data_IF_498980004048
#
_entry.id   IF_498980004048
#
_cell.length_a   1.000
_cell.length_b   1.000
_cell.length_c   1.000
_cell.angle_alpha   90.00
_cell.angle_beta   90.00
_cell.angle_gamma   90.00
#
_symmetry.space_group_name_H-M   'P 1'
#
loop_
_entity.id
_entity.type
_entity.pdbx_description
1 polymer ?
#
# COMPACT_ATOMS: atom_id res chain seq x y z
N UNK A 1 5.09 18.20 11.16
CA UNK A 1 6.07 16.85 11.09
C UNK A 1 5.64 16.11 10.02
N UNK A 2 4.34 15.49 10.19
CA UNK A 2 4.25 14.42 8.88
C UNK A 2 2.79 15.02 7.54
N UNK A 3 2.99 16.04 7.68
CA UNK A 3 1.65 16.85 7.06
C UNK A 3 0.44 17.29 7.26
N UNK A 4 -0.61 17.42 6.55
CA UNK A 4 -2.12 17.63 6.90
C UNK A 4 -2.62 16.72 8.09
N UNK A 5 -3.16 16.51 9.23
CA UNK A 5 -3.65 16.01 10.53
C UNK A 5 -5.01 15.74 9.55
N UNK A 6 -4.85 13.62 9.96
CA UNK A 6 -5.95 12.86 9.74
C UNK A 6 -7.37 13.63 9.57
N UNK A 7 -8.27 13.08 8.52
CA UNK A 7 -9.88 13.50 8.53
C UNK A 7 -10.35 12.15 9.20
N UNK A 8 -11.28 12.30 9.53
CA UNK A 8 -12.58 11.01 9.93
C UNK A 8 -12.59 10.32 8.47
N UNK A 9 -13.48 11.06 7.32
CA UNK A 9 -13.47 10.66 5.85
C UNK A 9 -12.35 9.62 5.52
N UNK A 10 -11.35 10.02 5.25
CA UNK A 10 -10.08 8.63 5.29
C UNK A 10 -9.87 7.60 5.64
N UNK A 11 -10.90 7.24 6.32
CA UNK A 11 -10.96 5.56 7.25
C UNK A 11 -12.14 5.48 6.84
N UNK A 12 -12.55 5.65 6.17
CA UNK A 12 -14.64 5.42 5.96
C UNK A 12 -14.28 3.95 5.44
N UNK A 13 -13.40 3.31 5.00
CA UNK A 13 -13.46 2.14 3.96
C UNK A 13 -11.98 1.15 4.93
N UNK A 14 -11.59 1.67 6.08
CA UNK A 14 -10.73 1.00 6.90
C UNK A 14 -11.47 0.09 7.98
N UNK A 15 -11.27 -1.32 7.56
CA UNK A 15 -12.40 -2.89 8.28
C UNK A 15 -11.17 -3.75 8.63
N UNK A 16 -10.36 -4.03 9.36
CA UNK A 16 -10.91 -2.67 10.75
C UNK A 16 -9.42 -1.72 10.84
N UNK A 17 -9.72 -0.55 11.29
CA UNK A 17 -9.26 0.59 11.35
C UNK A 17 -7.60 0.43 11.92
N UNK A 18 -6.32 0.95 11.27
CA UNK A 18 -4.74 0.84 11.55
C UNK A 18 -4.39 2.42 12.03
N UNK A 19 -5.30 2.72 13.22
CA UNK A 19 -5.17 4.05 13.59
C UNK A 19 -3.93 3.05 14.83
N UNK A 20 -2.60 3.95 15.23
CA UNK A 20 -1.38 3.50 15.67
C UNK A 20 -1.58 4.20 17.44
N UNK A 21 -1.68 3.15 18.39
CA UNK A 21 -1.22 3.29 19.61
C UNK A 21 -0.45 3.90 20.08
N UNK A 22 0.76 3.28 19.44
CA UNK A 22 2.22 3.47 19.90
C UNK A 22 3.00 4.10 18.86
N UNK A 23 4.05 4.57 18.70
CA UNK A 23 4.92 5.23 17.86
C UNK A 23 6.25 4.90 18.10
N UNK A 24 6.60 3.60 17.76
CA UNK A 24 8.38 3.08 18.00
C UNK A 24 8.82 3.84 16.67
N UNK A 25 8.25 3.62 15.39
CA UNK A 25 8.36 4.49 14.27
C UNK A 25 8.01 5.42 14.06
N UNK A 26 7.73 6.30 13.02
CA UNK A 26 7.31 7.39 12.45
C UNK A 26 6.03 6.91 12.06
N UNK A 27 4.94 8.12 12.08
CA UNK A 27 3.58 8.29 12.00
C UNK A 27 3.51 7.68 10.03
N UNK A 28 3.17 6.70 9.60
CA UNK A 28 2.22 6.29 8.52
C UNK A 28 1.44 7.06 7.55
N UNK A 29 0.52 7.67 8.04
CA UNK A 29 -0.48 7.89 7.58
C UNK A 29 -0.55 8.67 6.02
N UNK A 30 0.37 9.53 5.76
CA UNK A 30 0.99 10.71 4.72
C UNK A 30 2.33 9.86 4.31
N UNK A 31 2.25 8.75 4.41
CA UNK A 31 3.23 8.41 3.63
C UNK A 31 3.44 8.52 1.87
N UNK A 32 2.53 8.40 1.34
CA UNK A 32 2.33 8.04 0.34
C UNK A 32 2.13 9.26 -0.70
N UNK A 33 3.62 8.82 -1.64
CA UNK A 33 4.34 9.58 -2.72
C UNK A 33 5.64 10.67 -2.14
N UNK A 34 5.62 10.11 -0.65
CA UNK A 34 6.76 11.01 0.13
C UNK A 34 8.32 10.06 -0.23
N UNK A 35 8.19 8.66 -0.39
CA UNK A 35 9.57 8.09 -0.96
C UNK A 35 9.22 7.08 -2.30
N UNK A 36 10.48 6.84 -2.68
CA UNK A 36 9.85 6.02 -4.15
C UNK A 36 9.92 5.08 -3.63
N UNK A 37 9.29 4.01 -5.01
CA UNK A 37 9.32 2.53 -4.67
C UNK A 37 10.90 1.88 -4.38
N UNK A 38 11.41 2.10 -4.48
CA UNK A 38 13.01 2.21 -4.64
C UNK A 38 13.72 2.20 -3.01
N UNK A 39 13.35 3.27 -2.32
CA UNK A 39 13.72 3.35 -1.27
C UNK A 39 12.29 2.50 -0.24
N UNK A 40 11.04 2.57 -0.20
CA UNK A 40 10.21 1.23 0.65
C UNK A 40 11.09 -0.15 0.22
N UNK A 41 11.37 -0.67 -0.93
CA UNK A 41 12.08 -1.84 -1.05
C UNK A 41 13.11 -2.51 -0.48
N UNK A 42 14.54 -1.51 -0.45
CA UNK A 42 15.39 -1.45 0.62
C UNK A 42 15.42 -1.19 1.73
N UNK A 43 13.93 -0.59 2.12
CA UNK A 43 13.92 -0.07 3.34
C UNK A 43 13.62 -1.27 4.18
N UNK A 44 12.58 -2.46 3.76
CA UNK A 44 12.16 -3.44 4.10
C UNK A 44 13.15 -4.21 4.27
N UNK A 45 13.93 -4.48 3.26
CA UNK A 45 15.09 -5.38 2.75
C UNK A 45 15.93 -5.13 3.87
N UNK A 46 16.64 -3.68 4.40
CA UNK A 46 17.53 -3.28 5.38
C UNK A 46 17.32 -1.70 5.77
N UNK A 47 16.24 -1.84 6.63
CA UNK A 47 15.67 -0.61 7.05
C UNK A 47 17.37 0.09 8.09
N UNK A 48 18.57 -0.10 8.26
CA UNK A 48 19.27 0.36 8.42
C UNK A 48 19.90 1.52 7.37
N UNK A 49 19.98 0.55 5.96
CA UNK A 49 20.86 1.21 4.92
C UNK A 49 20.01 2.67 4.63
N UNK A 50 19.24 2.65 4.29
CA UNK A 50 17.97 3.81 4.25
C UNK A 50 17.81 4.77 5.36
N UNK A 51 17.83 4.44 6.61
CA UNK A 51 17.55 5.03 7.85
C UNK A 51 18.51 4.51 8.88
N UNK A 52 19.94 5.19 9.16
CA UNK A 52 21.20 5.26 9.83
C UNK A 52 20.33 5.23 11.28
N UNK A 53 20.57 3.76 12.47
CA UNK A 53 20.23 3.76 13.11
C UNK A 53 18.33 3.50 13.10
N UNK A 54 17.80 2.77 12.54
CA UNK A 54 16.83 2.74 12.60
C UNK A 54 16.48 1.15 13.36
N UNK A 55 15.53 1.34 14.20
CA UNK A 55 15.25 -0.26 15.65
C UNK A 55 14.30 -1.09 14.68
N UNK A 56 13.76 -0.73 13.24
CA UNK A 56 12.57 -1.43 12.60
C UNK A 56 13.57 -2.88 12.58
N UNK A 57 12.45 -4.03 12.66
CA UNK A 57 13.27 -5.21 12.13
C UNK A 57 13.50 -5.26 10.68
N UNK A 58 14.18 -5.98 10.10
CA UNK A 58 14.22 -6.25 8.57
C UNK A 58 13.28 -7.39 8.19
N UNK A 59 12.43 -7.08 7.03
CA UNK A 59 11.46 -7.92 6.67
C UNK A 59 11.75 -8.47 4.81
N UNK A 60 12.95 -9.46 5.39
CA UNK A 60 13.34 -10.16 3.82
C UNK A 60 12.27 -10.80 3.30
N UNK A 61 11.73 -11.72 3.94
CA UNK A 61 10.67 -12.44 3.51
C UNK A 61 9.92 -12.01 2.84
N UNK A 62 9.40 -10.54 2.49
CA UNK A 62 8.73 -10.15 1.73
C UNK A 62 9.32 -10.17 0.56
N UNK A 63 10.14 -10.05 0.12
CA UNK A 63 10.77 -10.46 -1.32
C UNK A 63 10.82 -11.75 -2.28
N UNK A 64 10.78 -12.62 -1.02
CA UNK A 64 10.82 -13.90 -1.23
C UNK A 64 9.91 -14.42 -1.85
N UNK A 65 8.76 -14.08 -1.13
CA UNK A 65 7.30 -15.23 -0.49
C UNK A 65 6.33 -13.95 -2.12
N UNK A 66 5.94 -15.31 -2.28
CA UNK A 66 4.78 -14.65 -3.52
C UNK A 66 3.49 -14.55 -2.50
N UNK A 67 3.10 -13.46 -3.54
CA UNK A 67 1.23 -13.02 -2.66
C UNK A 67 0.35 -14.10 -2.83
N UNK A 68 -0.20 -14.39 -2.07
CA UNK A 68 -1.58 -15.67 -2.05
C UNK A 68 -2.55 -14.37 -2.02
N UNK A 69 -3.45 -14.02 -3.39
CA UNK A 69 -5.25 -13.95 -4.03
C UNK A 69 -5.59 -14.42 -4.16
N UNK A 70 -5.76 -15.67 -3.90
CA UNK A 70 -7.02 -16.90 -3.60
C UNK A 70 -8.08 -15.97 -3.45
N UNK A 71 -7.98 -15.20 -2.12
CA UNK A 71 -8.99 -14.78 -1.52
C UNK A 71 -9.84 -13.25 -1.74
N UNK A 72 -8.87 -12.76 -2.61
CA UNK A 72 -9.02 -11.33 -3.32
C UNK A 72 -10.81 -10.96 -3.47
N UNK A 73 -11.83 -12.32 -4.56
CA UNK A 73 -12.58 -11.73 -4.68
C UNK A 73 -13.40 -12.02 -3.30
N UNK A 74 -13.05 -12.87 -2.63
CA UNK A 74 -14.29 -12.95 -1.40
C UNK A 74 -13.74 -11.65 -0.30
N UNK A 75 -12.80 -11.22 -0.80
CA UNK A 75 -12.53 -9.81 0.69
C UNK A 75 -12.87 -8.77 0.01
N UNK A 76 -12.85 -8.90 -1.85
CA UNK A 76 -13.88 -7.30 -1.97
C UNK A 76 -15.12 -7.50 -1.63
N UNK A 77 -16.10 -8.70 -2.24
CA UNK A 77 -17.62 -9.11 -1.80
C UNK A 77 -17.77 -8.80 -0.26
N UNK A 78 -16.81 -9.33 0.58
CA UNK A 78 -16.90 -9.10 1.96
C UNK A 78 -16.93 -7.47 2.29
N UNK A 79 -16.03 -6.68 1.53
CA UNK A 79 -15.91 -4.92 2.14
C UNK A 79 -17.01 -4.55 1.61
N UNK A 80 -18.05 -4.86 0.39
CA UNK A 80 -18.72 -4.33 -0.25
C UNK A 80 -19.96 -4.91 0.71
N UNK A 81 -20.05 -5.32 1.67
CA UNK A 81 -21.62 -6.00 2.42
C UNK A 81 -21.09 -5.24 3.57
N UNK A 82 -19.54 -4.90 4.21
CA UNK A 82 -19.47 -3.61 4.87
C UNK A 82 -19.64 -2.45 4.85
N UNK A 83 -20.07 -2.26 3.51
CA UNK A 83 -20.53 -0.73 3.30
C UNK A 83 -19.45 0.30 1.98
N UNK A 84 -18.44 -0.54 2.05
CA UNK A 84 -17.54 0.01 1.39
C UNK A 84 -18.16 -0.09 -0.34
N UNK A 85 -18.01 0.91 -1.28
CA UNK A 85 -18.47 1.21 -2.32
C UNK A 85 -17.97 0.38 -3.47
N UNK A 86 -17.58 -0.62 -3.52
CA UNK A 86 -16.97 -1.68 -5.00
C UNK A 86 -18.18 -1.27 -5.84
N UNK A 87 -18.00 -1.44 -7.11
CA UNK A 87 -18.72 -1.72 -8.11
C UNK A 87 -19.33 -3.28 -8.23
N UNK A 88 -20.82 -3.70 -8.48
CA UNK A 88 -21.32 -4.70 -8.90
C UNK A 88 -20.64 -5.58 -9.62
N UNK A 89 -19.86 -6.84 -9.49
CA UNK A 89 -18.69 -7.46 -10.11
C UNK A 89 -17.38 -6.91 -10.25
N UNK A 90 -16.94 -6.45 -9.62
CA UNK A 90 -15.62 -5.62 -9.36
C UNK A 90 -14.63 -6.73 -9.20
N UNK A 91 -15.53 -7.87 -8.15
CA UNK A 91 -14.08 -8.71 -8.04
C UNK A 91 -13.87 -9.26 -9.08
N UNK A 92 -14.78 -9.47 -10.52
CA UNK A 92 -14.45 -10.22 -11.86
C UNK A 92 -12.89 -9.56 -12.39
N UNK A 93 -12.67 -8.06 -12.31
CA UNK A 93 -12.17 -7.53 -12.55
C UNK A 93 -10.53 -7.10 -12.01
N UNK A 94 -10.72 -7.40 -10.55
CA UNK A 94 -10.12 -6.69 -9.38
C UNK A 94 -8.07 -8.12 -9.93
N UNK A 95 -8.35 -8.82 -10.28
CA UNK A 95 -6.83 -9.54 -10.36
C UNK A 95 -6.39 -8.87 -12.04
N UNK A 96 -7.19 -8.21 -12.75
CA UNK A 96 -6.51 -7.87 -13.92
C UNK A 96 -6.18 -6.27 -13.78
N UNK A 97 -6.74 -5.57 -12.79
CA UNK A 97 -6.63 -4.26 -12.07
C UNK A 97 -4.90 -4.58 -11.03
N UNK A 98 -5.23 -5.33 -9.96
CA UNK A 98 -4.13 -6.02 -9.08
C UNK A 98 -2.82 -6.41 -10.25
N UNK A 99 -2.63 -6.65 -11.36
CA UNK A 99 -1.35 -7.03 -11.94
C UNK A 99 -1.12 -5.83 -12.77
N UNK A 100 -1.75 -4.87 -12.82
CA UNK A 100 -1.21 -3.85 -14.19
C UNK A 100 -0.66 -3.01 -12.73
N UNK A 101 -1.09 -2.74 -11.70
CA UNK A 101 -0.81 -1.75 -10.41
C UNK A 101 0.83 -2.58 -10.15
N UNK A 102 0.74 -3.75 -9.91
CA UNK A 102 1.78 -4.50 -9.67
C UNK A 102 2.79 -4.37 -10.68
N UNK A 103 2.45 -4.79 -12.24
CA UNK A 103 3.46 -3.95 -13.01
C UNK A 103 4.16 -2.82 -12.86
N UNK A 104 3.20 -1.75 -12.78
CA UNK A 104 3.42 -0.30 -12.83
C UNK A 104 4.92 0.16 -11.79
N UNK A 105 4.26 -0.46 -10.34
CA UNK A 105 5.66 -0.71 -9.57
C UNK A 105 6.72 -1.82 -10.06
N UNK A 106 6.66 -2.15 -10.49
CA UNK A 106 8.04 -3.21 -10.64
C UNK A 106 9.16 -2.62 -11.88
N UNK A 107 7.77 -1.99 -13.04
CA UNK A 107 8.87 -1.45 -14.05
C UNK A 107 9.52 -0.43 -13.59
N UNK A 108 9.17 0.92 -12.30
CA UNK A 108 9.73 1.57 -11.80
C UNK A 108 10.43 1.54 -10.82
N UNK A 109 11.03 0.07 -10.44
CA UNK A 109 11.99 -0.88 -9.28
C UNK A 109 12.98 -1.09 -10.70
N UNK A 110 13.01 -1.66 -12.18
CA UNK A 110 13.36 -2.19 -12.76
C UNK A 110 14.04 -0.50 -13.42
N UNK A 111 13.62 0.43 -13.67
CA UNK A 111 14.29 1.47 -13.96
C UNK A 111 15.30 2.01 -12.81
N UNK A 112 14.91 1.62 -12.05
CA UNK A 112 16.14 2.45 -10.28
C UNK A 112 17.43 0.98 -10.87
N UNK A 113 16.95 0.19 -10.92
CA UNK A 113 18.13 -1.13 -11.24
C UNK A 113 17.35 -2.66 -10.23
N UNK A 114 16.87 -2.40 -9.72
CA UNK A 114 15.89 -3.50 -9.02
C UNK A 114 14.78 -4.56 -9.63
N UNK A 115 15.37 -5.71 -9.72
CA UNK A 115 14.85 -6.86 -10.22
C UNK A 115 13.94 -7.80 -9.51
N UNK A 116 12.23 -7.33 -9.46
CA UNK A 116 11.40 -8.31 -8.95
C UNK A 116 10.37 -8.85 -9.68
N UNK A 117 9.76 -10.20 -9.64
CA UNK A 117 8.80 -10.33 -9.88
C UNK A 117 7.29 -9.63 -9.42
N UNK A 118 6.54 -9.14 -10.24
CA UNK A 118 5.32 -8.77 -9.88
C UNK A 118 4.30 -9.27 -8.67
N UNK A 119 4.52 -10.47 -8.45
CA UNK A 119 3.76 -11.83 -7.73
C UNK A 119 4.34 -11.40 -6.64
N UNK A 120 5.71 -10.74 -5.80
CA UNK A 120 6.21 -10.43 -4.54
C UNK A 120 5.19 -9.93 -3.69
N UNK A 121 5.10 -10.27 -2.43
CA UNK A 121 4.64 -9.63 -1.36
C UNK A 121 5.56 -8.09 -0.83
N UNK A 122 6.39 -7.83 -1.34
CA UNK A 122 6.47 -6.39 -1.52
C UNK A 122 6.04 -6.09 -2.61
N UNK A 123 5.78 -6.23 -3.16
CA UNK A 123 4.86 -5.27 -4.60
C UNK A 123 3.77 -4.39 -3.97
N UNK A 124 2.72 -5.81 -3.08
CA UNK A 124 1.52 -5.38 -2.36
C UNK A 124 1.45 -4.56 -1.87
N UNK A 125 2.82 -4.51 -0.65
CA UNK A 125 3.02 -3.46 0.37
C UNK A 125 3.43 -2.53 -0.11
N UNK A 126 4.31 -1.97 -1.19
CA UNK A 126 4.74 -0.91 -1.68
C UNK A 126 3.56 -0.51 -2.27
N UNK A 127 2.65 -0.51 -2.80
CA UNK A 127 1.66 -0.29 -3.38
C UNK A 127 0.73 0.28 -2.18
N UNK A 128 0.49 -0.32 -1.26
CA UNK A 128 -0.34 -0.17 0.16
C UNK A 128 0.25 1.33 0.39
N UNK A 129 1.39 1.33 0.61
CA UNK A 129 1.63 2.64 1.37
C UNK A 129 2.07 3.62 0.27
N UNK A 130 2.12 3.84 -1.09
CA UNK A 130 2.43 4.76 -1.79
C UNK A 130 0.46 5.60 -1.50
N UNK A 131 -0.33 4.72 -1.46
CA UNK A 131 -1.44 5.17 -1.35
C UNK A 131 -2.09 5.92 -0.20
N UNK A 132 -1.49 5.55 1.07
CA UNK A 132 -1.66 5.92 2.14
C UNK A 132 -1.35 7.64 2.39
N UNK A 133 -2.81 8.14 2.55
CA UNK A 133 -3.10 9.60 2.84
C UNK A 133 -2.55 10.43 1.45
N UNK A 134 -2.93 9.70 0.48
CA UNK A 134 -3.03 10.39 -0.90
C UNK A 134 -4.58 11.37 -1.15
N UNK A 135 -5.44 10.81 -0.52
CA UNK A 135 -6.88 10.69 -0.90
C UNK A 135 -7.34 12.29 -0.85
N UNK A 136 -6.57 12.75 0.62
CA UNK A 136 -6.70 14.37 0.86
C UNK A 136 -6.70 15.43 0.01
N UNK A 137 -6.01 14.91 -0.81
CA UNK A 137 -5.35 15.86 -1.92
C UNK A 137 -6.29 15.72 -3.35
N UNK A 138 -6.91 14.53 -3.52
CA UNK A 138 -8.35 14.52 -4.10
C UNK A 138 -9.33 15.71 -4.26
N UNK A 139 -9.51 15.94 -5.32
CA UNK A 139 -10.21 17.11 -5.69
C UNK A 139 -11.70 16.32 -5.29
N UNK A 140 -12.90 16.92 -4.85
CA UNK A 140 -13.82 16.61 -4.45
C UNK A 140 -14.89 16.22 -6.02
N UNK A 141 -14.91 14.92 -5.97
CA UNK A 141 -15.38 14.75 -7.09
C UNK A 141 -17.18 14.97 -6.95
N UNK A 142 -17.24 15.91 -7.81
CA UNK A 142 -19.17 16.48 -8.03
C UNK A 142 -19.83 15.07 -8.04
N UNK A 143 -20.76 14.89 -7.11
CA UNK A 143 -21.38 14.15 -6.48
C UNK A 143 -22.93 14.68 -7.83
N UNK A 144 -23.08 14.25 -9.18
CA UNK A 144 -24.41 14.35 -9.52
C UNK A 144 -25.24 12.88 -8.97
#
# INVERSE_FOLDING_TARGET
RYGEYSKAGEFVYDHPFLWGSKRTGPDLHRIGKKYSNMWHYLHMENPRSMSPGSLMPPYPWLLENKLDDSNLKAKISAMRTLGVPYEEGYEEVAHAEMAQQAETIVNDLLDNGIVVEPDKEIVALIAYLQRLGTDIKAEVAENK
#
